data_IF_282248451753
#
_entry.id   IF_282248451753
#
_cell.length_a   1.000
_cell.length_b   1.000
_cell.length_c   1.000
_cell.angle_alpha   90.00
_cell.angle_beta   90.00
_cell.angle_gamma   90.00
#
_symmetry.space_group_name_H-M   'P 1'
#
loop_
_entity.id
_entity.type
_entity.pdbx_description
1 polymer ?
#
# COMPACT_ATOMS: atom_id res chain seq x y z
N UNK A 1 -37.13 -17.57 8.00
CA UNK A 1 -35.55 -17.97 8.00
C UNK A 1 -34.98 -17.46 7.11
N UNK A 2 -34.44 -16.19 7.20
CA UNK A 2 -33.59 -15.21 6.43
C UNK A 2 -32.86 -14.26 7.42
N UNK A 3 -32.16 -14.41 8.32
CA UNK A 3 -31.67 -13.38 9.40
C UNK A 3 -30.61 -13.84 9.46
N UNK A 4 -29.71 -14.10 8.65
CA UNK A 4 -28.14 -14.34 8.31
C UNK A 4 -27.56 -13.44 8.52
N UNK A 5 -27.47 -12.17 9.67
CA UNK A 5 -26.84 -10.74 9.91
C UNK A 5 -25.50 -11.37 9.09
N UNK A 6 -25.56 -10.76 7.63
CA UNK A 6 -24.18 -11.54 7.29
C UNK A 6 -23.54 -10.87 8.19
N UNK A 7 -22.32 -11.53 9.22
CA UNK A 7 -21.03 -11.26 10.08
C UNK A 7 -20.07 -10.63 9.00
N UNK A 8 -19.57 -9.33 9.14
CA UNK A 8 -18.52 -8.66 8.78
C UNK A 8 -17.78 -9.05 9.66
N UNK A 9 -16.75 -9.71 8.41
CA UNK A 9 -15.56 -10.19 8.91
C UNK A 9 -14.73 -10.02 9.71
N UNK A 10 -14.49 -10.74 10.57
CA UNK A 10 -13.75 -10.17 12.00
C UNK A 10 -12.55 -10.17 11.68
N UNK A 11 -11.19 -9.79 11.83
CA UNK A 11 -9.45 -10.25 11.68
C UNK A 11 -8.89 -9.82 13.07
N UNK A 12 -8.04 -10.57 13.06
CA UNK A 12 -6.96 -10.54 14.10
C UNK A 12 -6.56 -9.26 13.95
N UNK A 13 -6.09 -8.57 14.98
CA UNK A 13 -4.89 -7.26 15.17
C UNK A 13 -3.54 -7.68 14.19
N UNK A 14 -2.87 -9.35 14.44
CA UNK A 14 -2.09 -9.24 13.85
C UNK A 14 -2.39 -9.77 12.74
N UNK A 15 -3.03 -10.56 11.83
CA UNK A 15 -3.64 -10.50 10.51
C UNK A 15 -3.67 -9.38 9.84
N UNK A 16 -4.15 -7.89 10.09
CA UNK A 16 -4.63 -6.48 9.88
C UNK A 16 -2.94 -5.83 9.94
N UNK A 17 -2.23 -5.85 10.39
CA UNK A 17 -0.86 -5.42 10.52
C UNK A 17 0.02 -6.47 9.63
N UNK A 18 -0.18 -7.75 9.72
CA UNK A 18 0.44 -8.47 8.12
C UNK A 18 0.24 -8.28 7.10
N UNK A 19 -1.14 -8.28 6.64
CA UNK A 19 -1.95 -7.48 5.14
C UNK A 19 -1.03 -5.83 5.00
N UNK A 20 -1.08 -5.50 5.98
CA UNK A 20 -0.71 -4.09 5.62
C UNK A 20 0.88 -4.27 5.71
N UNK A 21 1.43 -4.25 6.62
CA UNK A 21 3.02 -4.85 5.99
C UNK A 21 3.17 -5.39 4.23
N UNK A 22 2.91 -6.30 4.45
CA UNK A 22 2.95 -7.44 3.26
C UNK A 22 2.71 -6.53 1.95
N UNK A 23 1.34 -5.72 1.95
CA UNK A 23 1.11 -4.81 1.03
C UNK A 23 2.04 -3.73 0.90
N UNK A 24 2.35 -3.00 1.82
CA UNK A 24 3.22 -1.98 1.98
C UNK A 24 4.74 -2.39 0.99
N UNK A 25 5.19 -3.65 1.34
CA UNK A 25 7.02 -4.40 0.80
C UNK A 25 6.25 -4.18 -0.39
N UNK A 26 5.18 -3.61 -1.47
CA UNK A 26 4.84 -4.21 -2.89
C UNK A 26 6.09 -3.18 -2.91
N UNK A 27 6.09 -1.89 -2.74
CA UNK A 27 6.68 -0.97 -3.10
C UNK A 27 8.20 -0.72 -3.48
N UNK A 28 9.09 -2.01 -2.58
CA UNK A 28 10.38 -2.07 -2.80
C UNK A 28 10.36 -2.98 -4.76
N UNK A 29 9.68 -3.61 -5.17
CA UNK A 29 9.94 -4.06 -6.23
C UNK A 29 8.54 -3.58 -7.32
N UNK A 30 8.48 -2.06 -7.26
CA UNK A 30 7.71 -1.40 -8.27
C UNK A 30 8.82 -1.38 -8.57
N UNK A 31 8.60 -1.00 -9.83
CA UNK A 31 9.41 0.04 -11.45
C UNK A 31 9.34 0.93 -10.69
N UNK A 32 10.53 1.48 -10.45
CA UNK A 32 10.92 3.20 -10.05
C UNK A 32 11.34 3.78 -11.72
N UNK A 33 10.30 4.90 -12.01
CA UNK A 33 11.06 5.62 -13.18
C UNK A 33 11.96 6.17 -12.17
N UNK A 34 13.31 6.14 -13.13
CA UNK A 34 14.19 6.67 -12.60
C UNK A 34 14.59 7.74 -13.47
N UNK A 35 13.79 9.19 -12.48
CA UNK A 35 13.95 10.15 -12.47
C UNK A 35 15.51 11.03 -12.08
N UNK A 36 15.78 11.72 -12.84
CA UNK A 36 16.94 12.45 -11.58
C UNK A 36 16.71 13.50 -10.58
N UNK A 37 15.29 13.57 -10.38
CA UNK A 37 14.70 14.14 -9.50
C UNK A 37 14.71 13.30 -8.13
N UNK A 38 14.30 12.07 -7.73
CA UNK A 38 14.40 11.16 -7.03
C UNK A 38 15.67 11.17 -6.26
N UNK A 39 15.93 11.57 -4.98
CA UNK A 39 17.20 11.76 -4.35
C UNK A 39 17.64 9.79 -4.23
N UNK A 40 18.79 9.51 -4.30
CA UNK A 40 19.38 7.75 -4.43
C UNK A 40 20.07 7.62 -2.83
N UNK A 41 20.34 6.58 -3.05
CA UNK A 41 21.64 6.50 -1.84
C UNK A 41 21.28 6.59 -0.25
N UNK A 42 22.21 7.23 -0.03
CA UNK A 42 22.30 7.46 1.50
C UNK A 42 21.12 8.53 1.83
N UNK A 43 20.73 9.10 0.78
CA UNK A 43 19.93 10.46 0.87
C UNK A 43 18.76 9.81 1.31
N UNK A 44 18.43 8.61 0.28
CA UNK A 44 17.15 7.98 1.07
C UNK A 44 16.63 7.49 2.55
N UNK A 45 18.06 6.88 2.77
CA UNK A 45 17.73 6.21 3.89
C UNK A 45 17.55 7.12 5.08
N UNK A 46 17.89 8.49 5.27
CA UNK A 46 17.55 9.21 6.09
C UNK A 46 16.34 10.14 5.90
N UNK A 47 15.88 10.02 4.73
CA UNK A 47 14.51 10.40 4.03
C UNK A 47 13.31 9.23 4.89
N UNK A 48 13.65 8.41 4.71
CA UNK A 48 13.13 7.32 5.13
C UNK A 48 12.90 7.17 7.17
N UNK A 49 14.04 7.12 7.62
CA UNK A 49 13.61 7.82 9.37
C UNK A 49 12.93 9.08 9.38
N UNK A 50 13.41 10.17 8.40
CA UNK A 50 12.69 11.20 8.93
C UNK A 50 10.66 10.67 8.26
N UNK A 51 10.85 10.51 7.99
CA UNK A 51 9.27 9.97 6.85
C UNK A 51 8.32 9.13 8.00
N UNK A 52 9.57 7.90 8.74
CA UNK A 52 9.03 7.64 9.92
C UNK A 52 8.15 8.40 10.72
N UNK A 53 9.15 9.62 11.38
CA UNK A 53 8.90 10.32 11.97
C UNK A 53 7.88 11.38 11.82
N UNK A 54 7.88 11.54 10.44
CA UNK A 54 6.58 12.58 10.21
C UNK A 54 5.14 12.11 9.90
N UNK A 55 5.15 10.79 9.63
CA UNK A 55 3.86 9.96 9.76
C UNK A 55 2.84 10.31 10.76
N UNK A 56 3.64 10.47 11.82
CA UNK A 56 3.15 10.21 13.23
C UNK A 56 2.15 11.48 13.36
N UNK A 57 2.58 12.80 13.15
CA UNK A 57 1.82 13.67 13.48
C UNK A 57 0.89 13.79 12.90
N UNK A 58 0.86 13.40 11.22
CA UNK A 58 0.17 13.72 10.48
C UNK A 58 -1.16 12.42 10.61
N UNK A 59 -0.91 11.66 11.36
CA UNK A 59 -1.72 10.97 11.48
C UNK A 59 -3.17 10.84 12.98
N UNK A 60 -2.09 12.08 13.53
CA UNK A 60 -2.89 12.73 15.00
C UNK A 60 -4.32 12.68 14.53
N UNK A 61 -5.49 13.45 13.63
CA UNK A 61 -6.50 14.01 13.64
C UNK A 61 -7.01 12.61 13.49
N UNK A 62 -6.56 11.61 12.51
CA UNK A 62 -7.40 10.38 12.85
C UNK A 62 -7.67 9.77 14.32
N UNK A 63 -6.37 9.67 14.86
CA UNK A 63 -6.42 8.98 16.00
C UNK A 63 -7.14 9.64 17.09
N UNK A 64 -7.18 11.12 16.67
CA UNK A 64 -8.49 11.63 17.38
C UNK A 64 -9.99 11.48 17.37
N UNK A 65 -10.23 11.21 15.98
CA UNK A 65 -11.29 11.22 15.13
C UNK A 65 -12.17 9.89 15.92
N UNK A 66 -10.94 8.90 15.38
CA UNK A 66 -11.40 7.36 15.80
C UNK A 66 -11.84 6.81 17.24
N UNK A 67 -10.92 7.07 18.16
CA UNK A 67 -11.41 7.42 19.37
C UNK A 67 -11.97 7.59 19.69
N UNK A 68 -13.25 8.78 19.23
CA UNK A 68 -14.55 8.91 19.71
C UNK A 68 -15.64 7.94 19.16
N UNK A 69 -14.91 7.33 18.17
CA UNK A 69 -15.96 6.68 17.27
C UNK A 69 -15.67 5.19 17.13
N UNK A 70 -15.15 4.42 18.08
CA UNK A 70 -15.01 3.31 18.57
C UNK A 70 -15.62 2.31 17.85
N UNK A 71 -15.00 1.17 16.68
CA UNK A 71 -15.59 -0.15 16.02
C UNK A 71 -15.96 0.62 15.06
N UNK A 72 -15.90 1.85 14.01
CA UNK A 72 -16.21 2.47 13.24
C UNK A 72 -14.95 3.08 12.24
N UNK A 73 -15.09 2.85 10.79
CA UNK A 73 -14.06 3.21 10.16
C UNK A 73 -14.37 4.70 9.55
N UNK A 74 -13.44 5.18 8.90
CA UNK A 74 -13.52 6.73 8.44
C UNK A 74 -14.81 6.75 7.58
N UNK A 75 -15.09 6.16 6.67
CA UNK A 75 -16.36 6.26 5.83
C UNK A 75 -17.60 6.54 6.58
N UNK A 76 -17.91 5.23 7.96
CA UNK A 76 -18.75 5.84 8.58
C UNK A 76 -19.06 6.85 9.66
N UNK A 77 -17.68 7.34 10.13
CA UNK A 77 -17.85 8.42 10.71
C UNK A 77 -18.37 9.69 10.00
N UNK A 78 -18.00 9.65 8.79
CA UNK A 78 -18.37 10.79 7.70
C UNK A 78 -19.52 10.56 8.24
N UNK A 79 -20.36 9.70 7.26
CA UNK A 79 -21.91 9.57 6.88
C UNK A 79 -22.09 9.73 7.90
N UNK A 80 -22.31 9.46 9.45
CA UNK A 80 -23.24 10.20 10.18
C UNK A 80 -22.45 11.77 10.28
N UNK A 81 -21.69 12.57 10.32
CA UNK A 81 -21.77 13.66 10.19
C UNK A 81 -22.68 14.19 9.57
N UNK A 82 -22.53 14.17 7.54
CA UNK A 82 -23.51 14.26 6.87
C UNK A 82 -23.86 13.03 5.83
N UNK A 83 -24.99 12.61 5.37
CA UNK A 83 -24.91 11.63 3.77
C UNK A 83 -24.21 12.33 3.01
N UNK A 84 -24.30 13.49 2.84
CA UNK A 84 -23.34 14.16 1.32
C UNK A 84 -22.09 13.71 1.85
N UNK A 85 -21.27 14.13 2.87
CA UNK A 85 -20.20 13.86 2.92
C UNK A 85 -19.76 12.25 3.05
N UNK A 86 -20.24 11.60 3.37
CA UNK A 86 -19.96 10.21 3.59
C UNK A 86 -20.48 9.77 1.76
N UNK A 87 -20.70 9.85 1.15
CA UNK A 87 -21.39 9.47 -0.78
C UNK A 87 -19.28 10.27 -1.41
N UNK A 88 -19.33 11.52 -0.57
CA UNK A 88 -18.15 12.31 -0.92
C UNK A 88 -17.12 11.07 -0.98
N UNK A 89 -17.03 10.81 0.68
CA UNK A 89 -15.53 9.78 1.03
C UNK A 89 -15.79 9.00 0.42
N UNK A 90 -16.79 7.86 0.08
CA UNK A 90 -16.78 7.04 0.01
C UNK A 90 -16.19 6.74 -1.89
N UNK A 91 -16.41 7.68 -2.95
CA UNK A 91 -16.53 8.27 -3.99
C UNK A 91 -14.82 8.30 -3.93
N UNK A 92 -14.19 8.83 -3.00
CA UNK A 92 -12.99 9.56 -2.88
C UNK A 92 -11.87 8.21 -2.49
N UNK A 93 -12.41 7.16 -1.61
CA UNK A 93 -12.11 5.71 -1.12
C UNK A 93 -12.06 4.98 -3.12
N UNK A 94 -13.31 4.91 -3.03
CA UNK A 94 -13.46 3.79 -3.90
C UNK A 94 -12.68 4.19 -5.19
N UNK A 95 -12.09 5.58 -5.93
CA UNK A 95 -11.53 5.66 -7.16
C UNK A 95 -9.77 5.86 -6.78
N UNK A 96 -9.59 6.28 -5.34
CA UNK A 96 -8.44 5.52 -5.05
C UNK A 96 -7.90 4.18 -4.57
N UNK A 97 -9.04 3.33 -4.43
CA UNK A 97 -9.07 1.80 -4.34
C UNK A 97 -8.65 1.22 -5.23
N UNK A 98 -9.06 1.73 -6.59
CA UNK A 98 -9.46 1.41 -7.83
C UNK A 98 -8.29 1.37 -8.52
N UNK A 99 -7.72 2.82 -8.46
CA UNK A 99 -6.32 2.98 -9.11
C UNK A 99 -5.50 2.04 -8.68
N UNK A 100 -5.17 2.23 -6.98
CA UNK A 100 -4.12 0.72 -6.60
C UNK A 100 -4.51 -0.65 -7.39
N UNK A 101 -5.77 -0.96 -7.76
CA UNK A 101 -5.86 -2.15 -8.40
C UNK A 101 -5.20 -1.98 -9.69
N UNK A 102 -5.07 -1.20 -10.57
CA UNK A 102 -4.78 -0.90 -11.54
C UNK A 102 -3.16 -0.78 -12.06
N UNK A 103 -3.20 0.02 -11.21
CA UNK A 103 -1.65 0.39 -10.92
C UNK A 103 -0.84 -1.00 -10.23
N UNK A 104 -1.29 -1.84 -9.70
CA UNK A 104 -0.72 -3.32 -9.31
C UNK A 104 -0.64 -4.25 -10.46
N UNK A 105 -1.50 -4.10 -10.93
CA UNK A 105 -1.89 -4.92 -11.66
C UNK A 105 -1.14 -4.69 -13.37
N UNK A 106 -0.87 -3.42 -13.52
CA UNK A 106 0.45 -2.84 -14.62
C UNK A 106 1.36 -3.02 -14.41
N UNK A 107 1.83 -3.02 -13.35
CA UNK A 107 3.10 -2.90 -12.54
C UNK A 107 3.53 -4.63 -12.72
N UNK A 108 2.84 -5.46 -12.26
CA UNK A 108 3.00 -6.93 -12.21
C UNK A 108 3.05 -7.51 -13.58
N UNK A 109 2.43 -6.87 -14.85
CA UNK A 109 2.68 -7.26 -16.12
C UNK A 109 3.82 -6.16 -17.14
N UNK A 110 4.31 -5.31 -16.40
CA UNK A 110 5.55 -4.85 -17.04
C UNK A 110 6.97 -5.18 -16.01
N UNK A 111 6.51 -5.93 -14.76
CA UNK A 111 7.63 -6.28 -14.20
C UNK A 111 8.13 -7.70 -15.29
N UNK A 112 6.93 -8.44 -15.40
CA UNK A 112 7.33 -10.03 -16.05
C UNK A 112 7.22 -9.54 -17.56
N UNK A 113 7.05 -8.88 -17.94
CA UNK A 113 7.42 -8.67 -19.75
C UNK A 113 8.80 -7.96 -19.48
N UNK A 114 9.60 -7.29 -18.64
CA UNK A 114 10.63 -6.62 -18.42
C UNK A 114 12.07 -7.64 -18.21
N UNK A 115 11.53 -8.14 -17.23
CA UNK A 115 12.41 -9.02 -16.53
C UNK A 115 12.33 -10.53 -16.55
N UNK A 116 11.26 -10.90 -17.02
CA UNK A 116 11.10 -12.61 -16.79
C UNK A 116 10.67 -13.19 -18.05
N UNK A 117 9.86 -12.32 -18.65
CA UNK A 117 9.07 -13.33 -19.66
C UNK A 117 8.95 -12.06 -21.08
N UNK A 118 10.04 -11.93 -21.37
CA UNK A 118 9.95 -10.39 -22.25
C UNK A 118 9.06 -10.81 -24.51
N UNK A 119 8.83 -11.64 -24.02
CA UNK A 119 7.99 -12.33 -25.53
C UNK A 119 6.36 -12.64 -24.77
N UNK A 120 6.28 -12.53 -23.32
CA UNK A 120 4.84 -12.66 -22.61
C UNK A 120 3.74 -11.14 -23.16
N UNK A 121 2.72 -11.56 -23.39
CA UNK A 121 1.29 -10.90 -23.93
C UNK A 121 1.32 -10.07 -22.38
N UNK A 122 1.39 -8.50 -22.27
CA UNK A 122 0.60 -7.95 -21.42
C UNK A 122 -0.57 -8.49 -20.93
N UNK A 123 -1.65 -8.12 -21.93
CA UNK A 123 -2.85 -8.26 -21.72
C UNK A 123 -2.99 -10.01 -21.32
N UNK A 124 -2.66 -10.84 -21.65
CA UNK A 124 -2.84 -12.16 -20.63
C UNK A 124 -2.61 -12.02 -19.43
N UNK A 125 -1.24 -11.69 -19.40
CA UNK A 125 -0.78 -11.74 -17.92
C UNK A 125 -1.92 -11.24 -17.11
N UNK A 126 -2.00 -9.50 -17.35
CA UNK A 126 -3.20 -8.53 -16.48
C UNK A 126 -4.67 -9.50 -16.74
N UNK A 127 -4.79 -10.42 -17.51
CA UNK A 127 -5.99 -10.78 -17.48
C UNK A 127 -6.12 -12.05 -16.51
N UNK A 128 -5.01 -12.90 -16.70
CA UNK A 128 -4.51 -14.34 -15.85
C UNK A 128 -4.62 -13.67 -14.50
N UNK A 129 -3.42 -12.37 -14.26
CA UNK A 129 -3.81 -11.87 -12.78
C UNK A 129 -4.76 -11.32 -11.97
N UNK A 130 -5.65 -10.35 -12.86
CA UNK A 130 -6.98 -9.84 -12.17
C UNK A 130 -8.23 -11.35 -11.94
N UNK A 131 -7.86 -12.37 -13.10
CA UNK A 131 -8.50 -13.81 -12.66
C UNK A 131 -8.57 -14.22 -11.44
N UNK A 132 -7.04 -14.17 -11.17
CA UNK A 132 -6.49 -15.11 -9.83
C UNK A 132 -7.10 -13.91 -8.20
N UNK A 133 -7.24 -12.67 -8.63
CA UNK A 133 -6.95 -11.60 -7.71
C UNK A 133 -8.66 -11.60 -7.74
N UNK A 134 -9.54 -11.87 -8.45
CA UNK A 134 -10.92 -11.66 -8.17
C UNK A 134 -11.58 -12.97 -7.48
N UNK A 135 -10.63 -14.50 -7.74
CA UNK A 135 -10.78 -15.58 -6.80
C UNK A 135 -10.55 -15.34 -5.58
N UNK A 136 -9.74 -14.60 -5.53
CA UNK A 136 -9.24 -14.68 -3.70
C UNK A 136 -10.25 -13.26 -3.44
N UNK A 137 -10.31 -12.36 -3.68
CA UNK A 137 -11.84 -11.56 -3.57
C UNK A 137 -13.08 -12.06 -2.70
N UNK A 138 -13.55 -13.10 -4.06
CA UNK A 138 -14.49 -13.65 -3.45
C UNK A 138 -14.24 -15.09 -2.35
N UNK A 139 -13.02 -15.62 -1.90
CA UNK A 139 -12.67 -16.17 -0.51
C UNK A 139 -12.68 -15.46 0.45
N UNK A 140 -12.81 -14.16 0.29
CA UNK A 140 -13.21 -12.82 1.56
C UNK A 140 -11.55 -12.51 1.74
N UNK A 141 -12.24 -11.34 2.91
CA UNK A 141 -10.83 -10.97 3.59
C UNK A 141 -10.75 -11.82 4.48
N UNK A 142 -10.89 -12.29 5.22
CA UNK A 142 -9.96 -13.66 6.43
C UNK A 142 -8.96 -14.51 5.52
N UNK A 143 -9.53 -15.08 3.98
CA UNK A 143 -8.37 -15.66 3.78
C UNK A 143 -7.31 -14.75 3.10
N UNK A 144 -7.73 -13.93 2.25
CA UNK A 144 -6.53 -12.57 2.39
C UNK A 144 -5.72 -12.75 3.30
N UNK A 145 -6.03 -12.17 4.23
CA UNK A 145 -5.35 -11.97 5.35
C UNK A 145 -4.77 -13.28 6.31
N UNK A 146 -5.41 -13.65 6.73
CA UNK A 146 -4.61 -14.87 6.63
C UNK A 146 -3.46 -15.68 5.43
N UNK A 147 -3.38 -15.60 4.59
CA UNK A 147 -2.61 -15.85 3.37
C UNK A 147 -1.23 -14.66 3.68
N UNK A 148 -1.90 -13.48 3.64
CA UNK A 148 -0.82 -12.35 3.94
C UNK A 148 -0.25 -13.25 5.21
N UNK A 149 -0.61 -13.62 5.82
CA UNK A 149 0.36 -13.49 6.94
C UNK A 149 1.42 -14.71 6.79
N UNK A 150 0.76 -15.92 5.87
CA UNK A 150 2.12 -16.84 5.46
C UNK A 150 2.77 -16.50 5.15
N UNK A 151 2.39 -15.51 3.73
CA UNK A 151 3.24 -14.78 3.01
C UNK A 151 4.96 -13.81 3.56
N UNK A 152 4.22 -13.43 5.06
CA UNK A 152 4.97 -11.88 5.47
C UNK A 152 6.57 -12.94 5.74
N UNK A 153 5.42 -14.07 6.58
CA UNK A 153 6.95 -14.98 6.74
C UNK A 153 7.79 -15.44 6.17
N UNK A 154 7.34 -15.64 5.03
CA UNK A 154 8.18 -16.05 3.72
C UNK A 154 8.90 -15.30 3.00
N UNK A 155 8.66 -13.93 2.92
CA UNK A 155 9.28 -12.74 2.54
C UNK A 155 10.25 -12.46 3.44
N UNK A 156 9.96 -12.56 4.77
CA UNK A 156 11.13 -12.38 5.87
C UNK A 156 11.98 -13.19 5.78
N UNK A 157 11.54 -14.63 5.87
CA UNK A 157 12.58 -15.61 5.65
C UNK A 157 13.69 -15.62 4.48
N UNK A 158 12.81 -15.43 3.45
CA UNK A 158 13.59 -14.55 2.10
C UNK A 158 14.99 -13.61 2.35
N UNK A 159 14.49 -12.33 2.93
CA UNK A 159 14.85 -11.53 3.57
C UNK A 159 16.66 -11.64 4.17
N UNK A 160 16.16 -12.25 5.33
CA UNK A 160 17.64 -13.32 6.00
C UNK A 160 18.15 -13.72 4.82
N UNK A 161 17.93 -14.71 4.22
CA UNK A 161 18.68 -15.83 3.24
C UNK A 161 19.10 -14.97 1.76
N UNK A 162 18.60 -13.79 1.87
CA UNK A 162 18.99 -12.62 0.73
C UNK A 162 20.93 -12.15 1.44
N UNK A 163 20.32 -11.35 2.67
CA UNK A 163 21.30 -11.13 3.29
C UNK A 163 22.55 -11.46 3.79
N UNK A 164 22.55 -13.14 4.31
CA UNK A 164 23.35 -13.74 4.01
C UNK A 164 23.99 -14.28 2.66
N UNK A 165 23.04 -14.44 1.66
CA UNK A 165 23.72 -14.75 0.14
C UNK A 165 24.91 -13.10 0.02
N UNK A 166 24.39 -12.46 0.24
CA UNK A 166 24.97 -10.84 -0.32
C UNK A 166 26.29 -10.46 0.32
N UNK A 167 26.21 -11.29 1.35
CA UNK A 167 27.49 -10.63 3.08
C UNK A 167 29.05 -10.43 2.17
N UNK A 168 29.79 -10.92 0.77
CA UNK A 168 30.53 -10.56 0.21
C UNK A 168 30.47 -9.57 -0.48
N UNK A 169 29.37 -9.18 -0.52
CA UNK A 169 28.90 -7.80 -1.65
C UNK A 169 28.90 -6.54 -0.84
N UNK A 170 28.94 -6.94 0.59
CA UNK A 170 28.46 -5.23 1.28
C UNK A 170 29.96 -4.27 0.90
N UNK A 171 29.94 -3.41 0.62
CA UNK A 171 31.02 -2.09 0.92
C UNK A 171 30.46 -1.06 1.58
N UNK A 172 30.48 -0.66 2.43
CA UNK A 172 30.01 0.30 3.29
C UNK A 172 30.91 1.72 2.93
N UNK A 173 32.06 1.84 1.93
CA UNK A 173 32.17 2.91 1.39
C UNK A 173 31.14 3.31 0.26
N UNK A 174 30.38 2.64 0.15
CA UNK A 174 29.30 3.17 -0.72
C UNK A 174 28.07 3.80 -0.07
N UNK A 175 28.38 4.42 1.16
CA UNK A 175 27.52 4.79 1.74
C UNK A 175 28.18 6.51 1.98
N UNK A 176 27.88 7.88 1.05
CA UNK A 176 28.25 9.09 1.34
C UNK A 176 27.73 9.92 2.08
N UNK A 177 28.23 10.78 2.51
CA UNK A 177 26.71 12.08 2.87
C UNK A 177 25.59 12.21 2.52
N UNK A 178 24.42 11.99 3.64
CA UNK A 178 23.55 11.35 3.21
C UNK A 178 22.64 13.18 2.97
N UNK A 179 23.60 14.23 3.16
CA UNK A 179 22.57 15.75 2.78
C UNK A 179 23.95 16.52 1.50
N UNK A 180 24.55 15.02 0.57
CA UNK A 180 25.43 15.36 -0.64
C UNK A 180 24.59 16.08 -1.42
N UNK A 181 23.10 15.28 -1.65
CA UNK A 181 22.26 16.22 -2.61
C UNK A 181 21.71 17.25 -1.86
N UNK A 182 22.06 17.56 -1.00
CA UNK A 182 21.77 18.97 -0.30
C UNK A 182 20.23 19.04 0.61
N UNK A 183 19.74 19.63 1.70
CA UNK A 183 18.89 19.36 2.41
C UNK A 183 17.33 19.45 2.22
N UNK A 184 16.92 20.39 0.79
CA UNK A 184 16.03 20.04 -0.04
C UNK A 184 15.56 18.77 -0.39
N UNK A 185 16.47 18.16 -1.13
CA UNK A 185 16.66 16.39 -1.47
C UNK A 185 15.91 16.01 -0.40
N UNK A 186 16.62 16.20 0.69
CA UNK A 186 16.04 15.18 1.56
C UNK A 186 14.74 15.46 2.11
N UNK A 187 14.28 16.95 1.90
CA UNK A 187 12.91 16.85 2.23
C UNK A 187 12.28 16.34 1.45
N UNK A 188 11.93 16.73 0.34
CA UNK A 188 10.99 16.66 -0.37
C UNK A 188 11.05 14.61 -0.78
N UNK A 189 12.07 14.09 -0.74
CA UNK A 189 12.34 12.83 0.01
C UNK A 189 11.39 12.15 1.01
N UNK A 190 11.86 12.75 1.93
CA UNK A 190 11.12 12.45 3.60
C UNK A 190 9.18 12.74 3.47
N UNK A 191 8.64 14.02 2.28
CA UNK A 191 7.38 13.88 2.44
C UNK A 191 7.11 12.96 0.98
N UNK A 192 7.24 12.13 0.10
CA UNK A 192 7.13 11.58 -0.58
C UNK A 192 7.34 10.14 0.08
N UNK A 193 8.18 9.89 0.88
CA UNK A 193 7.63 8.53 2.05
C UNK A 193 6.40 8.66 2.53
N UNK A 194 6.43 9.59 3.68
CA UNK A 194 5.05 10.12 3.73
C UNK A 194 4.06 9.68 3.19
N UNK A 195 4.10 10.38 2.00
CA UNK A 195 2.41 10.10 0.69
C UNK A 195 2.25 8.63 -0.05
N UNK A 196 3.00 8.21 -0.29
CA UNK A 196 3.45 7.27 -0.60
C UNK A 196 2.54 5.93 -0.53
N UNK A 197 2.56 6.57 0.91
CA UNK A 197 1.78 5.20 1.83
C UNK A 197 0.21 5.01 2.08
N UNK A 198 -0.12 4.35 0.74
CA UNK A 198 -1.31 4.04 0.63
C UNK A 198 -2.02 3.25 1.34
N UNK A 199 -1.36 2.29 2.19
CA UNK A 199 -1.88 1.16 2.90
C UNK A 199 -2.33 2.22 3.87
N UNK A 200 -2.26 3.39 4.49
CA UNK A 200 -2.95 3.77 5.24
C UNK A 200 -4.38 4.13 4.66
N UNK A 201 -4.88 4.56 3.90
CA UNK A 201 -5.85 4.59 3.22
C UNK A 201 -6.57 3.50 3.31
N UNK A 202 -5.98 2.01 3.16
CA UNK A 202 -6.23 1.17 3.80
C UNK A 202 -6.42 0.41 4.97
N UNK A 203 -5.50 1.41 6.28
CA UNK A 203 -5.76 0.87 7.76
C UNK A 203 -7.19 1.81 8.10
N UNK A 204 -7.24 3.09 7.59
CA UNK A 204 -8.75 3.62 8.37
C UNK A 204 -9.96 3.14 7.53
N UNK A 205 -9.93 2.58 6.74
CA UNK A 205 -11.48 1.62 6.42
C UNK A 205 -10.95 -0.14 7.00
N UNK A 206 -10.36 -0.67 7.36
CA UNK A 206 -10.38 -1.87 7.56
C UNK A 206 -10.21 -2.06 8.79
N UNK A 207 -9.89 -0.74 9.93
CA UNK A 207 -10.17 -0.67 11.67
C UNK A 207 -11.28 -1.05 11.88
N UNK A 208 -12.39 -0.90 11.51
CA UNK A 208 -13.91 -1.34 12.16
C UNK A 208 -13.99 -2.85 11.54
N UNK A 209 -13.20 -3.76 11.02
CA UNK A 209 -13.18 -5.28 11.05
C UNK A 209 -12.41 -5.76 11.96
N UNK A 210 -11.72 -5.20 12.88
CA UNK A 210 -10.77 -5.52 14.23
C UNK A 210 -11.29 -6.48 15.09
N UNK A 211 -11.34 -7.38 15.38
CA UNK A 211 -12.48 -7.77 16.36
C UNK A 211 -12.24 -7.04 17.61
N UNK A 212 -11.10 -6.53 17.93
CA UNK A 212 -11.06 -5.72 19.05
C UNK A 212 -10.33 -4.37 18.42
N UNK A 213 -10.97 -3.97 18.73
CA UNK A 213 -11.03 -2.15 17.98
C UNK A 213 -9.33 -0.96 18.72
N UNK A 214 -8.58 -1.26 17.94
CA UNK A 214 -7.54 -0.97 18.61
C UNK A 214 -6.12 -0.68 17.68
N UNK A 215 -6.49 0.88 17.24
CA UNK A 215 -6.70 1.50 16.04
C UNK A 215 -4.77 1.64 16.40
N UNK A 216 -4.48 2.22 17.24
CA UNK A 216 -3.38 2.78 17.79
C UNK A 216 -2.16 1.31 17.75
N UNK A 217 -2.75 0.56 18.51
CA UNK A 217 -1.74 -0.84 18.67
C UNK A 217 -1.70 -1.17 17.20
N UNK A 218 -2.64 -1.08 16.27
CA UNK A 218 -2.47 -1.77 14.94
C UNK A 218 -1.52 -0.64 14.06
N UNK A 219 -1.89 0.23 14.36
CA UNK A 219 -0.65 1.26 13.56
C UNK A 219 0.52 1.14 13.80
N UNK A 220 0.85 1.09 15.30
CA UNK A 220 2.30 0.91 15.59
C UNK A 220 2.70 -0.24 15.22
N UNK A 221 2.01 -1.04 15.33
CA UNK A 221 2.56 -2.51 14.93
C UNK A 221 3.29 -2.68 13.13
N UNK A 222 1.90 -2.25 12.28
CA UNK A 222 2.34 -1.99 11.07
C UNK A 222 3.65 -0.78 10.31
N UNK A 223 3.54 0.61 11.22
CA UNK A 223 4.18 1.43 11.10
C UNK A 223 5.67 0.87 11.51
N UNK A 224 5.96 0.70 12.50
CA UNK A 224 7.68 -0.09 13.02
C UNK A 224 8.01 -0.97 11.82
N UNK A 225 7.10 -2.25 11.99
CA UNK A 225 7.51 -3.26 10.86
C UNK A 225 7.90 -2.93 9.61
N UNK A 226 7.13 -2.69 9.17
CA UNK A 226 6.85 -1.69 7.94
C UNK A 226 8.24 -1.09 7.21
N UNK A 227 8.59 -0.01 7.98
CA UNK A 227 9.37 1.08 7.75
C UNK A 227 10.67 0.01 8.53
N UNK A 228 10.80 -0.55 9.40
CA UNK A 228 12.38 -1.23 9.69
C UNK A 228 12.53 -1.95 8.45
N UNK A 229 11.79 -2.92 7.72
CA UNK A 229 11.94 -3.55 6.67
C UNK A 229 12.15 -3.18 5.24
N UNK A 230 11.31 -1.63 5.25
CA UNK A 230 11.83 -0.94 3.91
C UNK A 230 13.09 -0.23 3.78
N UNK A 231 13.78 -0.16 5.20
CA UNK A 231 14.50 0.75 5.51
C UNK A 231 16.18 -0.42 5.65
N UNK A 232 15.95 -1.42 6.16
CA UNK A 232 16.57 -2.40 5.95
C UNK A 232 17.53 -2.85 4.29
N UNK A 233 15.79 -2.80 3.54
CA UNK A 233 16.11 -3.49 2.51
C UNK A 233 16.45 -2.36 1.62
N UNK A 234 16.47 -1.04 1.95
CA UNK A 234 17.02 0.40 1.07
C UNK A 234 18.37 -0.19 1.91
N UNK A 235 18.86 -0.35 2.74
CA UNK A 235 20.19 0.32 3.45
C UNK A 235 20.93 -1.08 2.35
N UNK A 236 20.33 -2.37 2.31
CA UNK A 236 21.22 -2.93 1.86
C UNK A 236 21.22 -3.15 0.27
N UNK A 237 20.58 -2.53 -0.64
CA UNK A 237 20.68 -1.62 -1.84
C UNK A 237 21.70 -1.03 -2.17
N UNK A 238 21.65 0.46 -0.83
CA UNK A 238 22.56 1.08 -1.62
C UNK A 238 24.41 0.46 -1.12
N UNK A 239 24.46 -0.23 0.52
CA UNK A 239 25.59 -0.74 0.79
C UNK A 239 26.12 -1.83 -0.51
N UNK A 240 25.26 -2.78 -1.23
CA UNK A 240 25.53 -3.65 -2.17
C UNK A 240 25.60 -3.12 -3.79
N UNK A 241 24.80 -2.35 -4.02
CA UNK A 241 24.51 -1.83 -5.40
C UNK A 241 25.38 -0.19 -5.46
N UNK A 242 25.35 0.60 -4.44
CA UNK A 242 25.74 1.78 -4.59
C UNK A 242 25.23 2.31 -5.85
N UNK A 243 25.98 3.31 -6.47
CA UNK A 243 25.12 4.34 -7.55
C UNK A 243 24.75 3.20 -8.77
N UNK A 244 25.28 2.44 -9.03
CA UNK A 244 24.53 1.19 -9.86
C UNK A 244 23.27 1.29 -9.37
N UNK A 245 22.71 1.17 -8.13
CA UNK A 245 21.02 1.35 -7.74
C UNK A 245 20.25 1.92 -8.48
N UNK A 246 21.12 3.22 -8.29
CA UNK A 246 19.80 4.02 -9.04
C UNK A 246 19.58 4.31 -9.97
N UNK A 247 20.92 3.49 -10.97
CA UNK A 247 20.26 3.39 -12.51
C UNK A 247 19.57 2.45 -13.13
N UNK A 248 19.06 1.43 -11.52
CA UNK A 248 18.41 -0.19 -12.03
C UNK A 248 17.36 0.33 -12.05
N UNK A 249 16.19 -0.19 -12.86
CA UNK A 249 14.52 -0.35 -12.48
C UNK A 249 14.50 -1.05 -11.50
N UNK A 250 14.85 -2.05 -11.63
CA UNK A 250 14.50 -3.00 -10.16
C UNK A 250 15.59 -3.66 -9.67
N UNK A 251 15.96 -2.53 -8.89
CA UNK A 251 17.06 -3.03 -7.90
C UNK A 251 16.70 -4.21 -6.92
N UNK A 252 16.30 -4.31 -6.16
CA UNK A 252 15.85 -5.70 -5.34
C UNK A 252 16.20 -7.03 -6.31
N UNK A 253 15.62 -6.90 -7.18
CA UNK A 253 15.44 -8.53 -8.37
C UNK A 253 16.89 -8.19 -8.33
N UNK A 254 17.57 -7.30 -8.64
CA UNK A 254 18.90 -7.01 -8.95
C UNK A 254 20.59 -7.61 -8.08
N UNK A 255 19.67 -7.42 -6.87
CA UNK A 255 20.48 -8.09 -5.80
C UNK A 255 20.25 -9.47 -5.37
N UNK A 256 18.94 -9.95 -5.51
CA UNK A 256 18.58 -11.40 -5.66
C UNK A 256 19.34 -12.08 -6.93
N UNK A 257 19.05 -11.35 -8.26
CA UNK A 257 19.89 -12.17 -9.24
C UNK A 257 21.47 -12.16 -9.04
N UNK A 258 21.94 -11.26 -8.39
CA UNK A 258 23.32 -11.67 -7.70
C UNK A 258 23.87 -12.55 -6.58
N UNK A 259 22.84 -12.44 -5.70
CA UNK A 259 22.88 -13.42 -4.95
C UNK A 259 23.21 -14.89 -4.88
N UNK A 260 22.49 -15.77 -6.53
CA UNK A 260 22.57 -17.09 -7.09
C UNK A 260 23.96 -17.31 -7.30
N UNK A 261 25.14 -16.28 -7.57
CA UNK A 261 26.42 -16.85 -7.81
C UNK A 261 27.32 -17.92 -6.83
N UNK A 262 26.41 -18.33 -6.02
CA UNK A 262 27.58 -19.38 -5.01
C UNK A 262 26.96 -19.95 -4.18
N UNK A 263 25.34 -20.59 -3.71
CA UNK A 263 24.78 -21.09 -2.90
C UNK A 263 23.92 -21.85 -3.26
N UNK A 264 22.96 -20.81 -4.05
CA UNK A 264 21.54 -21.33 -5.07
C UNK A 264 21.70 -20.57 -6.60
N UNK A 265 21.58 -21.11 -7.58
CA UNK A 265 21.78 -20.85 -8.74
C UNK A 265 20.91 -19.74 -9.23
N UNK A 266 19.82 -19.84 -8.39
CA UNK A 266 18.89 -18.99 -8.89
C UNK A 266 17.78 -18.43 -7.66
N UNK A 267 18.39 -17.65 -6.66
CA UNK A 267 17.74 -16.78 -6.05
C UNK A 267 16.49 -16.03 -6.43
N UNK A 268 16.44 -15.73 -7.51
CA UNK A 268 16.00 -14.51 -8.00
C UNK A 268 14.41 -15.12 -8.29
N UNK A 269 14.26 -16.73 -8.88
CA UNK A 269 12.67 -17.29 -8.64
C UNK A 269 11.63 -17.47 -7.38
N UNK A 270 12.29 -16.83 -6.58
CA UNK A 270 12.01 -16.89 -4.85
C UNK A 270 11.52 -15.88 -4.38
N UNK A 271 11.74 -15.11 -5.14
CA UNK A 271 11.60 -13.36 -4.80
C UNK A 271 10.72 -13.29 -6.01
N UNK A 272 10.50 -13.82 -7.38
CA UNK A 272 9.40 -13.61 -7.95
C UNK A 272 8.51 -14.20 -7.68
N UNK A 273 8.07 -15.51 -6.94
CA UNK A 273 7.07 -16.12 -6.54
C UNK A 273 6.42 -15.63 -5.37
N UNK A 274 6.96 -15.21 -4.59
CA UNK A 274 6.94 -14.15 -3.31
C UNK A 274 5.92 -12.50 -3.91
N UNK A 275 7.23 -11.85 -4.54
CA UNK A 275 6.36 -10.57 -5.43
C UNK A 275 4.56 -10.91 -6.14
N UNK A 276 5.18 -12.13 -6.78
CA UNK A 276 3.75 -12.18 -7.22
C UNK A 276 2.61 -12.69 -6.33
N UNK A 277 2.85 -13.37 -5.27
CA UNK A 277 1.85 -13.36 -4.32
C UNK A 277 1.50 -12.46 -3.43
N UNK A 278 2.56 -11.25 -3.40
CA UNK A 278 2.47 -10.14 -3.06
C UNK A 278 1.57 -8.84 -3.39
N UNK A 279 1.43 -8.92 -4.52
CA UNK A 279 0.92 -8.16 -5.73
C UNK A 279 -0.34 -8.68 -6.17
N UNK A 280 -0.96 -9.97 -5.90
CA UNK A 280 -2.09 -10.43 -5.26
C UNK A 280 -2.80 -10.41 -4.47
N UNK A 281 -2.11 -10.22 -3.35
CA UNK A 281 -2.95 -10.00 -1.90
C UNK A 281 -3.21 -8.50 -1.79
N UNK A 282 -1.81 -7.60 -1.98
CA UNK A 282 -2.34 -6.32 -2.48
C UNK A 282 -3.39 -5.59 -3.35
N UNK A 283 -3.88 -6.25 -4.77
CA UNK A 283 -4.48 -6.08 -5.89
C UNK A 283 -5.80 -6.21 -5.17
N UNK A 284 -5.75 -7.71 -3.96
CA UNK A 284 -7.38 -8.51 -3.70
C UNK A 284 -7.20 -7.37 -2.31
N UNK A 285 -6.78 -7.13 -1.63
CA UNK A 285 -7.51 -5.92 -0.12
C UNK A 285 -8.39 -4.98 -1.29
N UNK A 286 -7.41 -3.98 -1.85
CA UNK A 286 -7.45 -2.97 -2.52
C UNK A 286 -9.21 -2.85 -3.58
N UNK A 287 -9.04 -4.08 -3.87
CA UNK A 287 -10.58 -4.74 -5.02
C UNK A 287 -11.50 -4.97 -3.55
N UNK A 288 -11.57 -5.74 -2.42
CA UNK A 288 -12.28 -5.81 -1.54
C UNK A 288 -12.79 -4.10 -1.26
N UNK A 289 -11.98 -3.29 -1.05
CA UNK A 289 -12.32 -2.11 -0.51
C UNK A 289 -13.06 -1.36 -1.19
N UNK A 290 -12.30 -1.12 -2.57
CA UNK A 290 -13.15 -0.49 -4.01
C UNK A 290 -14.87 -1.45 -4.12
N UNK A 291 -14.77 -2.70 -4.21
CA UNK A 291 -16.21 -3.39 -4.19
C UNK A 291 -16.74 -2.62 -2.72
N UNK A 292 -16.11 -2.49 -1.67
CA UNK A 292 -17.27 -2.23 -0.17
C UNK A 292 -17.72 -0.64 -0.76
N UNK A 293 -16.70 -0.18 -1.27
CA UNK A 293 -17.10 1.79 -1.44
C UNK A 293 -18.07 1.33 -2.57
N UNK A 294 -18.44 1.26 -3.39
CA UNK A 294 -18.68 0.90 -4.20
C UNK A 294 -20.84 0.73 -4.08
N UNK A 295 -20.42 -0.47 -3.26
CA UNK A 295 -21.61 -0.73 -2.83
C UNK A 295 -22.39 0.66 -1.86
N UNK A 296 -21.36 1.11 -1.27
CA UNK A 296 -22.46 2.07 -0.23
C UNK A 296 -22.74 3.18 -1.17
N UNK A 297 -21.65 3.93 -1.92
CA UNK A 297 -22.02 4.66 -3.05
C UNK A 297 -23.90 4.31 -3.79
N UNK A 298 -24.05 3.09 -3.92
CA UNK A 298 -25.37 3.10 -5.13
C UNK A 298 -25.80 2.53 -4.18
N UNK A 299 -26.37 2.22 -2.71
CA UNK A 299 -26.91 1.96 -1.50
C UNK A 299 -27.68 0.50 -1.82
N UNK A 300 -27.02 -0.27 -3.36
CA UNK A 300 -27.66 -1.58 -3.10
C UNK A 300 -26.49 -2.71 -3.32
N UNK A 301 -27.27 -4.13 -2.56
CA UNK A 301 -26.26 -5.12 -2.46
C UNK A 301 -25.59 -5.73 -3.63
N UNK A 302 -25.17 -5.22 -4.46
CA UNK A 302 -25.20 -6.16 -5.67
C UNK A 302 -24.13 -7.28 -5.25
N UNK A 303 -24.36 -8.09 -4.64
CA UNK A 303 -23.70 -9.62 -4.39
C UNK A 303 -22.39 -9.23 -5.14
N UNK A 304 -22.07 -10.52 -5.91
CA UNK A 304 -20.75 -10.92 -6.23
C UNK A 304 -20.40 -10.40 -7.65
N UNK A 305 -21.79 -8.98 -8.10
CA UNK A 305 -21.54 -8.48 -9.58
C UNK A 305 -20.41 -7.18 -9.44
N UNK A 306 -20.77 -6.67 -8.01
CA UNK A 306 -19.71 -5.82 -7.95
C UNK A 306 -17.71 -5.99 -7.91
N UNK A 307 -17.58 -6.86 -7.22
CA UNK A 307 -16.35 -7.00 -7.59
C UNK A 307 -15.64 -8.00 -8.88
N UNK A 308 -16.60 -8.39 -9.45
CA UNK A 308 -16.24 -8.98 -10.77
C UNK A 308 -16.51 -7.19 -11.91
N UNK A 309 -17.44 -6.72 -11.53
CA UNK A 309 -17.51 -4.97 -12.68
C UNK A 309 -16.20 -4.96 -11.93
N UNK A 310 -15.67 -4.48 -10.74
CA UNK A 310 -14.63 -3.49 -10.47
C UNK A 310 -13.41 -4.37 -11.03
N UNK A 311 -13.09 -5.59 -11.15
CA UNK A 311 -12.20 -6.77 -11.68
C UNK A 311 -11.92 -6.30 -13.25
N UNK A 312 -13.14 -6.47 -14.10
CA UNK A 312 -13.32 -6.28 -15.27
C UNK A 312 -12.74 -4.41 -15.71
N UNK A 313 -13.03 -3.59 -15.04
CA UNK A 313 -12.74 -2.57 -15.03
C UNK A 313 -11.28 -2.33 -14.66
N UNK A 314 -10.63 -2.54 -13.66
CA UNK A 314 -8.99 -2.53 -13.27
C UNK A 314 -8.57 -3.04 -14.58
N UNK A 315 -8.97 -4.78 -14.83
CA UNK A 315 -8.44 -5.21 -16.03
C UNK A 315 -8.01 -3.93 -17.34
N UNK A 316 -9.26 -3.79 -17.75
CA UNK A 316 -8.73 -2.99 -18.78
C UNK A 316 -8.20 -1.71 -18.55
N UNK A 317 -8.27 -0.98 -17.48
CA UNK A 317 -7.27 0.05 -17.46
C UNK A 317 -6.15 -0.41 -17.30
N UNK A 318 -6.16 -1.28 -16.62
CA UNK A 318 -4.38 -1.72 -16.37
C UNK A 318 -3.49 -2.14 -17.69
N UNK A 319 -4.30 -2.92 -18.72
CA UNK A 319 -3.82 -3.44 -19.74
C UNK A 319 -3.66 -1.83 -20.28
N UNK A 320 -4.90 -0.97 -20.71
CA UNK A 320 -4.25 0.50 -21.65
C UNK A 320 -2.70 0.79 -20.67
N UNK A 321 -2.56 0.90 -19.78
CA UNK A 321 -1.88 1.79 -18.57
C UNK A 321 -0.09 0.96 -19.10
N UNK A 322 -1.05 -0.89 -18.75
CA UNK A 322 0.85 -1.62 -19.14
C UNK A 322 1.24 -1.48 -20.34
N UNK A 323 0.30 -1.11 -21.19
CA UNK A 323 0.84 -0.51 -22.81
C UNK A 323 1.60 0.36 -23.34
N UNK A 324 1.91 1.89 -22.50
CA UNK A 324 2.50 2.91 -22.20
C UNK A 324 3.28 2.85 -20.72
N UNK A 325 4.81 2.50 -20.31
CA UNK A 325 5.33 3.38 -19.42
C UNK A 325 5.41 4.80 -19.35
N UNK A 326 4.71 5.64 -20.19
CA UNK A 326 4.18 6.46 -19.79
C UNK A 326 3.05 7.23 -18.79
N UNK A 327 2.37 6.41 -19.08
CA UNK A 327 0.69 6.21 -18.41
C UNK A 327 1.00 5.50 -16.99
N UNK A 328 1.94 4.10 -16.98
CA UNK A 328 2.42 3.89 -15.95
C UNK A 328 3.05 4.78 -14.66
N UNK A 329 3.46 5.51 -15.16
CA UNK A 329 4.53 6.71 -14.44
C UNK A 329 3.38 7.61 -14.21
N UNK A 330 2.59 8.03 -14.84
CA UNK A 330 1.38 9.15 -14.80
C UNK A 330 0.39 8.35 -13.48
N UNK A 331 0.05 7.39 -13.62
CA UNK A 331 -0.76 6.96 -12.47
C UNK A 331 -0.10 6.35 -11.75
N UNK A 332 1.13 5.78 -11.49
CA UNK A 332 2.16 6.38 -10.21
C UNK A 332 2.65 7.32 -9.21
N UNK A 333 3.20 8.18 -10.10
CA UNK A 333 3.00 10.01 -10.01
C UNK A 333 1.85 10.59 -9.19
N UNK A 334 0.43 10.24 -9.93
CA UNK A 334 -0.92 11.15 -9.44
C UNK A 334 -1.45 9.97 -7.67
N UNK A 335 -0.79 8.37 -7.60
CA UNK A 335 -1.16 8.06 -6.43
C UNK A 335 -0.08 8.33 -5.22
N UNK A 336 1.14 8.17 -5.73
CA UNK A 336 2.66 8.39 -5.03
C UNK A 336 2.45 10.13 -4.68
N UNK A 337 1.95 11.16 -5.26
CA UNK A 337 2.26 12.70 -4.92
C UNK A 337 1.11 13.14 -3.53
N UNK A 338 0.70 11.70 -3.09
CA UNK A 338 0.32 12.51 -1.59
C UNK A 338 -0.98 12.66 -1.60
N UNK A 339 -1.73 13.14 -2.81
CA UNK A 339 -3.05 13.87 -2.78
C UNK A 339 -4.15 12.58 -1.88
N UNK A 340 -4.07 11.52 -2.27
CA UNK A 340 -4.95 10.17 -1.48
C UNK A 340 -4.89 10.57 -0.29
N UNK A 341 -3.72 9.96 0.30
CA UNK A 341 -3.20 10.25 1.73
C UNK A 341 -3.67 11.33 2.03
N UNK A 342 -3.47 12.54 1.51
CA UNK A 342 -4.04 13.90 2.12
C UNK A 342 -4.97 14.25 2.40
N UNK A 343 -5.89 13.70 1.19
CA UNK A 343 -7.41 13.87 1.27
C UNK A 343 -8.73 13.53 2.12
N UNK A 344 -7.87 11.82 1.62
CA UNK A 344 -8.55 11.32 2.68
C UNK A 344 -7.87 10.59 4.33
N UNK A 345 -7.19 10.96 4.28
CA UNK A 345 -6.54 10.22 5.65
C UNK A 345 -6.47 12.04 6.41
N UNK A 346 -6.08 12.98 6.02
CA UNK A 346 -5.19 14.02 6.71
C UNK A 346 -6.46 15.18 6.50
N UNK A 347 -7.07 15.23 5.65
CA UNK A 347 -8.10 16.34 5.57
C UNK A 347 -9.18 15.95 5.97
N UNK A 348 -10.11 15.06 5.22
CA UNK A 348 -11.16 14.62 5.78
C UNK A 348 -10.95 14.53 7.30
N UNK A 349 -10.40 13.72 8.27
CA UNK A 349 -10.88 13.73 9.71
C UNK A 349 -10.38 15.36 10.51
N UNK A 350 -9.60 15.97 9.53
CA UNK A 350 -9.26 17.02 10.27
C UNK A 350 -10.81 18.22 10.40
N UNK A 351 -11.04 18.00 8.80
CA UNK A 351 -12.41 18.94 8.64
C UNK A 351 -13.86 18.13 9.56
N UNK A 352 -13.99 16.53 9.69
CA UNK A 352 -14.74 16.23 10.68
C UNK A 352 -14.67 16.78 12.07
N UNK A 353 -13.23 16.72 12.55
CA UNK A 353 -12.83 17.06 14.41
C UNK A 353 -13.38 18.89 14.07
N UNK A 354 -13.11 19.36 12.69
CA UNK A 354 -13.34 21.13 13.33
C UNK A 354 -14.72 20.91 13.75
N UNK A 355 -15.75 20.21 12.51
CA UNK A 355 -17.31 20.53 12.84
C UNK A 355 -17.80 20.10 13.89
N UNK A 356 -17.34 19.31 14.42
CA UNK A 356 -17.37 18.53 15.89
C UNK A 356 -16.87 19.81 16.77
N UNK A 357 -15.79 20.46 16.77
CA UNK A 357 -15.30 21.18 18.19
C UNK A 357 -16.66 22.37 17.86
N UNK A 358 -16.82 22.82 16.54
CA UNK A 358 -17.72 23.83 15.97
C UNK A 358 -19.41 23.98 17.21
N UNK A 359 -19.45 22.12 17.05
CA UNK A 359 -21.34 21.96 17.57
C UNK A 359 -21.08 21.82 18.66
N UNK A 360 -19.52 21.62 19.63
CA UNK A 360 -19.78 21.28 20.74
C UNK A 360 -19.53 22.63 21.55
N UNK A 361 -19.53 24.10 20.87
CA UNK A 361 -19.46 25.29 20.94
C UNK A 361 -20.68 26.15 21.36
N UNK A 362 -21.61 25.57 20.63
CA UNK A 362 -23.00 26.57 20.35
C UNK A 362 -23.78 25.96 21.87
N UNK A 363 -23.79 26.90 22.65
CA UNK A 363 -24.91 26.31 23.89
C UNK A 363 -26.28 26.10 23.84
N UNK A 364 -26.78 24.86 24.34
CA UNK A 364 -27.95 25.04 24.09
C UNK A 364 -28.78 25.96 24.20
N UNK A 365 -28.65 27.35 24.06
CA UNK A 365 -29.79 28.22 24.09
C UNK A 365 -31.19 28.07 23.29
N UNK A 366 -31.79 28.07 23.80
CA UNK A 366 -33.20 27.57 23.65
C UNK A 366 -33.76 26.37 23.35
N UNK A 367 -33.88 25.72 24.69
CA UNK A 367 -35.37 25.10 25.02
C UNK A 367 -36.08 25.77 26.72
N UNK A 368 -36.56 26.57 26.82
CA UNK A 368 -37.01 27.16 28.01
C UNK A 368 -38.61 26.75 27.54
#
# INVERSE_FOLDING_TARGET
MLNEQIRVPKISRAQLVALLVLTRLFILLIFVPTTHESPGGTTSLVSILFGYLLTVPVLIPVFLLLRDYPGMDLYQVARQFSPRLGKLAAAGFYLVCLLAVVETAAQFSIFLTSAVYPRASSLWLVLIFCGAVLYLVFLGLEAVTRTAAILLVAVCASGVLLGLGLWKFWDVLNLYSPFYEGFSAVLYSTVLCVTQNLELVALVLLVSNLNTYQIRSTFWGYHNLSNLMIWLMAFAAVVILGNDGETRSFPVYTMFALSGSNVFYRFDYILIMLWVGTSMIRAAMYLLLASRMLNELTGRRFGWWIPALNGALAAAAAVVVAGDIRQLRLLYLSLASGLPVYFLVVLLPTVLLAIRWKGKREPKEGRA
#
